data_IF_411824579690
#
_entry.id   IF_411824579690
#
_cell.length_a   1.000
_cell.length_b   1.000
_cell.length_c   1.000
_cell.angle_alpha   90.00
_cell.angle_beta   90.00
_cell.angle_gamma   90.00
#
_symmetry.space_group_name_H-M   'P 1'
#
loop_
_entity.id
_entity.type
_entity.pdbx_description
1 polymer ?
#
# COMPACT_ATOMS: atom_id res chain seq x y z
N UNK A 1 33.26 24.35 16.56
CA UNK A 1 32.49 23.10 16.57
C UNK A 1 32.12 22.13 15.41
N UNK A 2 32.74 21.17 15.56
CA UNK A 2 32.48 20.30 14.58
C UNK A 2 31.26 19.20 14.66
N UNK A 3 30.32 19.77 13.81
CA UNK A 3 29.15 18.95 13.76
C UNK A 3 29.64 17.03 14.16
N UNK A 4 28.93 16.65 14.73
CA UNK A 4 29.44 15.26 14.78
C UNK A 4 28.57 14.69 13.92
N UNK A 5 29.14 14.13 13.02
CA UNK A 5 28.16 13.87 12.07
C UNK A 5 27.40 12.22 12.12
N UNK A 6 26.09 12.00 12.16
CA UNK A 6 25.41 10.69 12.68
C UNK A 6 25.92 9.66 12.17
N UNK A 7 26.54 8.35 12.81
CA UNK A 7 26.52 6.81 12.28
C UNK A 7 25.08 6.77 11.42
N UNK A 8 25.47 5.85 10.38
CA UNK A 8 24.27 4.93 9.35
C UNK A 8 23.40 4.03 9.93
N UNK A 9 23.57 3.94 11.77
CA UNK A 9 22.91 3.61 12.26
C UNK A 9 22.04 4.42 13.54
N UNK A 10 22.58 5.83 14.01
CA UNK A 10 22.01 6.90 14.44
C UNK A 10 20.88 7.19 13.40
N UNK A 11 21.72 7.31 12.14
CA UNK A 11 20.09 7.70 11.03
C UNK A 11 19.21 6.65 11.43
N UNK A 12 19.18 5.24 10.82
CA UNK A 12 18.47 4.56 10.71
C UNK A 12 17.30 4.21 11.97
N UNK A 13 18.22 4.53 13.33
CA UNK A 13 16.79 4.20 14.48
C UNK A 13 16.05 5.52 14.20
N UNK A 14 16.22 6.82 13.63
CA UNK A 14 15.43 7.75 13.25
C UNK A 14 14.59 7.95 12.55
N UNK A 15 15.06 7.05 11.37
CA UNK A 15 14.21 6.69 11.02
C UNK A 15 12.70 5.58 11.11
N UNK A 16 13.16 4.84 11.74
CA UNK A 16 12.82 3.45 12.38
C UNK A 16 12.02 4.19 13.24
N UNK A 17 11.89 5.30 13.83
CA UNK A 17 11.09 5.87 14.91
C UNK A 17 10.12 6.77 14.05
N UNK A 18 10.35 7.24 13.27
CA UNK A 18 9.40 8.37 12.66
C UNK A 18 8.36 7.89 11.60
N UNK A 19 8.89 6.55 10.93
CA UNK A 19 8.56 6.13 9.72
C UNK A 19 7.36 5.31 10.05
N UNK A 20 6.02 5.46 9.33
CA UNK A 20 5.04 5.43 9.40
C UNK A 20 4.26 5.05 7.84
N UNK A 21 3.88 3.70 7.97
CA UNK A 21 3.70 3.23 6.46
C UNK A 21 1.77 2.59 6.73
N UNK A 22 1.19 3.15 6.40
CA UNK A 22 -0.24 2.61 6.64
C UNK A 22 -0.83 1.37 5.67
N UNK A 23 -1.59 0.94 5.69
CA UNK A 23 -2.14 -0.65 5.02
C UNK A 23 -3.17 0.09 4.55
N UNK A 24 -2.58 0.38 3.33
CA UNK A 24 -3.74 1.44 2.30
C UNK A 24 -3.93 0.27 1.54
N UNK A 25 -3.77 -0.85 1.40
CA UNK A 25 -4.36 -2.03 0.07
C UNK A 25 -5.52 -2.58 1.28
N UNK A 26 -6.61 -3.20 0.13
CA UNK A 26 -7.33 -4.35 0.81
C UNK A 26 -7.25 -5.72 -0.54
N UNK A 27 -6.87 -6.39 0.50
CA UNK A 27 -7.49 -8.19 -0.17
C UNK A 27 -8.90 -8.18 -0.27
N UNK A 28 -9.35 -8.49 -1.70
CA UNK A 28 -10.35 -8.97 -1.59
C UNK A 28 -10.68 -10.78 -1.27
N UNK A 29 -9.42 -11.34 -1.69
CA UNK A 29 -9.42 -12.69 -1.05
C UNK A 29 -9.50 -12.61 0.67
N UNK A 30 -8.89 -12.09 1.29
CA UNK A 30 -8.34 -12.44 2.38
C UNK A 30 -9.12 -11.44 3.44
N UNK A 31 -10.13 -10.41 2.75
CA UNK A 31 -10.57 -9.22 4.03
C UNK A 31 -9.62 -8.63 4.65
N UNK A 32 -8.63 -8.18 4.21
CA UNK A 32 -7.80 -7.39 5.71
C UNK A 32 -7.09 -6.31 4.24
N UNK A 33 -6.62 -5.11 5.57
CA UNK A 33 -5.45 -4.41 4.78
C UNK A 33 -4.30 -5.01 4.43
N UNK A 34 -3.51 -4.32 4.11
CA UNK A 34 -2.18 -4.68 3.63
C UNK A 34 -1.62 -3.70 3.21
N UNK A 35 -0.36 -3.59 3.07
CA UNK A 35 0.66 -2.54 2.50
C UNK A 35 1.26 -3.38 1.67
N UNK A 36 2.29 -3.29 -0.04
CA UNK A 36 3.33 -4.25 -0.55
C UNK A 36 4.44 -3.40 -0.33
N UNK A 37 5.33 -3.79 -0.93
CA UNK A 37 6.68 -3.42 -1.27
C UNK A 37 7.23 -1.87 -1.57
N UNK A 38 6.06 -1.32 -2.56
CA UNK A 38 5.98 -0.10 -2.90
C UNK A 38 5.49 0.97 -2.26
N UNK A 39 4.99 0.58 -1.61
CA UNK A 39 4.26 1.43 -0.29
C UNK A 39 5.21 1.88 0.54
N UNK A 40 6.35 0.50 1.13
CA UNK A 40 7.23 1.02 1.91
C UNK A 40 8.32 2.08 1.19
N UNK A 41 9.06 1.48 -0.12
CA UNK A 41 9.83 2.19 -0.57
C UNK A 41 9.10 3.61 -0.86
N UNK A 42 7.75 4.04 -1.54
CA UNK A 42 7.39 5.13 -1.27
C UNK A 42 7.40 6.22 -0.16
N UNK A 43 7.31 5.32 1.20
CA UNK A 43 7.52 6.25 2.61
C UNK A 43 8.62 6.18 3.07
N UNK A 44 10.16 5.74 2.11
CA UNK A 44 11.39 5.76 3.22
C UNK A 44 12.05 6.56 2.04
N UNK A 45 11.47 7.16 0.97
CA UNK A 45 12.15 8.09 0.18
C UNK A 45 12.41 9.39 0.58
N UNK A 46 11.57 10.07 1.30
CA UNK A 46 11.82 11.11 1.94
C UNK A 46 12.84 10.83 3.03
N UNK A 47 12.81 10.04 3.40
CA UNK A 47 13.33 10.09 4.92
C UNK A 47 14.59 9.65 4.65
N UNK A 48 15.26 8.77 3.22
CA UNK A 48 16.26 8.26 3.15
C UNK A 48 17.38 9.79 2.28
N UNK A 49 16.39 10.41 1.87
CA UNK A 49 17.07 11.44 1.04
C UNK A 49 17.27 12.46 2.07
N UNK A 50 17.03 12.92 3.26
CA UNK A 50 17.10 13.85 4.36
C UNK A 50 18.71 13.21 4.85
N UNK A 51 18.51 12.03 5.18
CA UNK A 51 19.86 11.71 5.50
C UNK A 51 21.37 11.47 5.31
N UNK A 52 21.05 11.14 3.52
CA UNK A 52 21.97 11.25 2.77
C UNK A 52 22.06 10.03 2.47
N UNK A 53 21.21 8.63 2.87
CA UNK A 53 21.33 6.96 2.25
C UNK A 53 20.99 6.41 1.40
N UNK A 54 21.59 6.08 0.89
CA UNK A 54 20.80 5.11 -0.75
C UNK A 54 20.42 3.80 -0.09
N UNK A 55 19.41 3.66 -0.79
CA UNK A 55 19.14 2.04 -0.32
C UNK A 55 18.88 1.51 -1.87
N UNK A 56 18.90 0.25 -2.02
CA UNK A 56 18.84 -1.13 -2.84
C UNK A 56 18.82 -1.86 -2.71
N UNK A 57 17.98 -2.91 -3.35
CA UNK A 57 17.10 -4.47 -3.65
C UNK A 57 17.84 -5.07 -4.95
N UNK A 58 18.16 -6.12 -4.13
CA UNK A 58 18.63 -7.47 -5.00
C UNK A 58 18.34 -8.30 -4.73
N UNK A 59 17.49 -9.26 -5.81
CA UNK A 59 17.08 -10.15 -5.34
C UNK A 59 18.32 -11.43 -6.24
N UNK A 60 17.88 -12.51 -5.67
CA UNK A 60 18.83 -13.70 -5.98
C UNK A 60 17.90 -15.65 -5.61
N UNK A 61 17.90 -15.85 -7.13
CA UNK A 61 16.85 -17.34 -6.88
C UNK A 61 17.72 -17.95 -6.19
N UNK A 62 17.59 -18.75 -5.43
CA UNK A 62 17.51 -20.13 -4.25
C UNK A 62 16.82 -21.51 -4.78
N UNK A 63 17.20 -22.61 -4.74
CA UNK A 63 17.24 -23.59 -4.23
C UNK A 63 17.39 -24.50 -3.26
N UNK A 64 16.13 -24.85 -2.44
CA UNK A 64 16.63 -25.21 -1.30
C UNK A 64 15.72 -26.80 -0.82
N UNK A 65 16.33 -27.87 -0.45
CA UNK A 65 15.41 -28.91 -0.61
C UNK A 65 14.47 -29.59 -1.77
N UNK A 66 14.92 -28.90 -2.89
CA UNK A 66 13.57 -29.45 -3.90
C UNK A 66 12.41 -27.94 -4.49
N UNK A 67 12.98 -27.18 -3.70
CA UNK A 67 11.94 -25.70 -3.74
C UNK A 67 12.79 -24.77 -4.08
N UNK A 68 12.41 -23.86 -4.50
CA UNK A 68 12.41 -22.26 -5.33
C UNK A 68 12.05 -21.58 -4.26
N UNK A 69 12.84 -20.24 -3.88
CA UNK A 69 12.70 -19.44 -2.78
C UNK A 69 13.39 -18.38 -3.82
N UNK A 70 13.31 -17.07 -3.71
CA UNK A 70 13.36 -15.60 -3.58
C UNK A 70 14.35 -15.29 -2.66
N UNK A 71 15.54 -15.32 -2.32
CA UNK A 71 16.09 -13.83 -1.42
C UNK A 71 16.47 -12.60 -1.89
N UNK A 72 15.53 -11.82 -1.15
CA UNK A 72 15.62 -10.18 -1.48
C UNK A 72 16.40 -9.78 -0.30
N UNK A 73 17.83 -8.83 -0.75
CA UNK A 73 18.43 -8.33 0.21
C UNK A 73 18.25 -6.74 -0.08
N UNK A 74 17.89 -6.05 1.10
CA UNK A 74 17.66 -4.53 1.33
C UNK A 74 18.88 -3.96 1.95
N UNK A 75 19.57 -2.88 1.15
CA UNK A 75 21.24 -2.60 1.43
C UNK A 75 21.10 -0.62 1.60
N UNK A 76 20.95 -0.64 2.46
CA UNK A 76 21.06 0.79 3.72
C UNK A 76 22.40 1.47 3.18
N UNK A 77 23.03 2.52 2.73
CA UNK A 77 24.32 3.40 2.62
C UNK A 77 24.14 4.17 2.76
N UNK A 78 25.34 5.08 3.38
CA UNK A 78 25.58 6.24 3.24
C UNK A 78 27.07 6.68 2.48
N UNK A 79 27.67 5.83 1.96
CA UNK A 79 28.46 5.96 1.18
C UNK A 79 30.18 5.58 1.47
N UNK A 80 30.53 5.09 3.13
CA UNK A 80 30.76 4.78 4.19
C UNK A 80 30.79 2.85 4.40
N UNK A 81 29.55 3.16 5.14
CA UNK A 81 28.46 2.14 5.83
C UNK A 81 27.84 1.60 4.98
N UNK A 82 27.77 -0.09 5.43
CA UNK A 82 26.46 -0.05 4.95
C UNK A 82 25.74 -0.99 6.06
N UNK A 83 24.00 -1.58 6.04
CA UNK A 83 23.58 -2.31 6.48
C UNK A 83 22.95 -3.39 5.53
N UNK A 84 22.38 -4.27 5.56
CA UNK A 84 21.71 -5.28 5.19
C UNK A 84 20.90 -6.02 5.64
N UNK A 85 19.83 -5.84 5.00
CA UNK A 85 19.21 -7.21 5.44
C UNK A 85 18.47 -8.51 4.40
N UNK A 86 18.36 -9.82 4.86
CA UNK A 86 18.09 -10.49 3.85
C UNK A 86 16.67 -11.04 4.52
N UNK A 87 15.52 -11.32 3.13
CA UNK A 87 14.74 -12.19 3.39
C UNK A 87 14.25 -12.63 2.10
N UNK A 88 13.63 -13.77 2.42
CA UNK A 88 13.01 -14.84 1.50
C UNK A 88 11.75 -15.06 1.68
N UNK A 89 11.10 -15.35 0.12
CA UNK A 89 9.88 -15.67 -0.05
C UNK A 89 9.88 -16.78 -0.86
N UNK A 90 9.12 -17.88 -0.22
CA UNK A 90 8.89 -19.66 -0.89
C UNK A 90 8.26 -19.48 -2.60
N UNK A 91 8.75 -19.41 -3.61
CA UNK A 91 8.08 -19.67 -4.85
C UNK A 91 7.08 -20.42 -5.02
N UNK A 92 5.96 -20.41 -5.51
CA UNK A 92 4.85 -21.29 -5.46
C UNK A 92 5.01 -22.45 -6.77
N UNK A 93 4.55 -23.65 -6.73
CA UNK A 93 4.99 -24.16 -7.80
C UNK A 93 4.07 -23.84 -9.24
N UNK A 94 3.38 -23.49 -8.96
CA UNK A 94 1.57 -23.57 -10.09
C UNK A 94 0.61 -22.13 -9.07
N UNK A 95 0.55 -21.71 -9.46
CA UNK A 95 -0.74 -20.75 -9.16
C UNK A 95 -1.92 -20.27 -10.76
N UNK A 96 -3.04 -20.94 -10.15
CA UNK A 96 -4.23 -20.47 -11.16
C UNK A 96 -4.05 -19.01 -11.84
N UNK A 97 -4.32 -19.23 -12.99
CA UNK A 97 -4.25 -17.86 -13.70
C UNK A 97 -2.75 -16.92 -13.76
N UNK A 98 -2.17 -17.61 -13.63
CA UNK A 98 -0.09 -16.85 -13.27
C UNK A 98 0.52 -17.69 -14.29
N UNK A 99 1.45 -17.05 -15.01
CA UNK A 99 2.89 -17.59 -15.51
C UNK A 99 3.57 -17.65 -15.08
N UNK A 100 4.57 -18.32 -15.47
CA UNK A 100 5.99 -18.53 -14.67
C UNK A 100 6.67 -17.64 -13.91
N UNK A 101 6.68 -16.33 -15.03
CA UNK A 101 7.39 -14.74 -14.87
C UNK A 101 6.37 -14.18 -13.56
N UNK A 102 5.02 -14.48 -13.61
CA UNK A 102 3.94 -13.49 -12.87
C UNK A 102 4.28 -14.42 -11.09
N UNK A 103 4.61 -15.69 -11.31
CA UNK A 103 4.99 -16.56 -10.02
C UNK A 103 6.17 -16.19 -9.27
N UNK A 104 7.68 -15.59 -10.34
CA UNK A 104 8.31 -15.49 -9.88
C UNK A 104 8.01 -13.67 -9.16
N UNK A 105 8.01 -13.05 -10.07
CA UNK A 105 7.76 -11.27 -9.68
C UNK A 105 6.97 -11.33 -8.55
N UNK A 106 5.63 -12.55 -8.25
CA UNK A 106 5.33 -12.31 -6.74
C UNK A 106 6.11 -12.73 -5.89
N UNK A 107 6.88 -13.42 -5.77
CA UNK A 107 7.49 -14.03 -5.08
C UNK A 107 9.10 -12.93 -4.71
N UNK A 108 9.46 -12.13 -5.61
CA UNK A 108 10.38 -11.07 -5.45
C UNK A 108 9.26 -10.07 -4.41
N UNK A 109 8.25 -9.96 -5.01
CA UNK A 109 7.46 -8.78 -4.16
C UNK A 109 7.62 -8.80 -3.03
N UNK A 110 7.29 -9.99 -2.47
CA UNK A 110 7.13 -10.70 -0.77
C UNK A 110 8.78 -10.41 -0.37
N UNK A 111 9.73 -11.21 -0.98
CA UNK A 111 10.82 -11.20 -0.23
C UNK A 111 11.20 -10.00 -0.25
N UNK A 112 10.80 -8.62 -0.87
CA UNK A 112 11.39 -7.21 -1.14
C UNK A 112 10.98 -6.86 0.28
N UNK A 113 9.18 -7.15 0.17
CA UNK A 113 8.48 -6.70 1.24
C UNK A 113 9.03 -6.74 3.01
N UNK A 114 9.50 -8.37 3.11
CA UNK A 114 10.11 -8.64 4.50
C UNK A 114 11.38 -7.98 4.38
N UNK A 115 12.08 -7.84 3.49
CA UNK A 115 13.30 -7.45 3.53
C UNK A 115 13.15 -5.89 4.36
N UNK A 116 12.59 -4.96 3.18
CA UNK A 116 12.35 -3.44 3.79
C UNK A 116 11.67 -3.73 5.28
N UNK A 117 10.17 -4.47 5.53
CA UNK A 117 10.18 -4.32 7.21
C UNK A 117 11.37 -4.74 8.07
N UNK A 118 12.29 -5.69 7.69
CA UNK A 118 12.96 -5.88 8.91
C UNK A 118 14.25 -4.79 8.86
N UNK A 119 14.80 -4.20 7.61
CA UNK A 119 15.39 -2.90 7.49
C UNK A 119 14.85 -2.26 8.34
N UNK A 120 13.75 -1.31 8.33
CA UNK A 120 13.00 -0.17 8.72
C UNK A 120 12.25 -0.46 10.07
N UNK A 121 12.41 -1.67 10.73
CA UNK A 121 11.58 -2.16 11.68
C UNK A 121 10.00 -1.42 11.40
N UNK A 122 9.29 -1.84 10.17
CA UNK A 122 7.93 -2.03 10.26
C UNK A 122 6.66 -2.32 10.28
N UNK A 123 6.01 -2.34 11.69
CA UNK A 123 5.30 -2.83 12.35
C UNK A 123 4.42 -3.34 11.91
N UNK A 124 3.37 -4.33 11.91
CA UNK A 124 1.91 -5.08 11.01
C UNK A 124 0.92 -4.44 12.31
N UNK A 125 1.58 -4.52 13.28
CA UNK A 125 0.51 -3.81 14.49
C UNK A 125 -0.43 -4.78 14.47
N UNK A 126 -0.49 -6.46 13.91
CA UNK A 126 -1.24 -7.67 14.59
C UNK A 126 -0.47 -8.72 14.31
N UNK A 127 0.10 -9.49 15.10
CA UNK A 127 1.01 -10.70 15.10
C UNK A 127 -0.11 -11.59 14.49
N UNK A 128 -0.11 -12.24 13.40
CA UNK A 128 -0.50 -13.33 12.42
C UNK A 128 -0.93 -14.46 13.49
N UNK A 129 -0.01 -15.00 14.49
CA UNK A 129 0.18 -15.58 15.80
C UNK A 129 -0.92 -15.78 16.70
N UNK A 130 -1.05 -14.34 17.09
CA UNK A 130 -2.26 -13.56 17.74
C UNK A 130 -3.97 -13.84 17.16
N UNK A 131 -3.87 -14.40 16.02
CA UNK A 131 -5.17 -14.63 15.63
C UNK A 131 -5.26 -16.31 15.53
N UNK A 132 -3.99 -16.46 16.09
CA UNK A 132 -4.62 -18.32 15.70
C UNK A 132 -4.54 -18.82 17.48
N UNK A 133 -4.12 -18.15 18.62
CA UNK A 133 -4.40 -18.66 19.74
C UNK A 133 -6.30 -19.54 19.71
N UNK A 134 -5.87 -20.49 19.15
CA UNK A 134 -6.97 -21.86 19.61
C UNK A 134 -8.95 -21.72 19.21
N UNK A 135 -9.29 -20.91 18.81
CA UNK A 135 -10.69 -20.27 18.24
C UNK A 135 -10.56 -20.05 16.93
N UNK A 136 -11.08 -20.80 15.84
CA UNK A 136 -11.30 -20.63 14.90
C UNK A 136 -12.23 -19.21 14.94
N UNK A 137 -11.09 -18.29 14.77
CA UNK A 137 -12.05 -16.50 14.39
C UNK A 137 -13.25 -17.14 13.65
N UNK A 138 -14.39 -16.64 13.71
CA UNK A 138 -16.12 -17.16 13.62
C UNK A 138 -15.83 -16.83 12.30
N UNK A 139 -15.97 -17.87 11.10
CA UNK A 139 -15.93 -17.04 9.73
C UNK A 139 -17.17 -16.07 9.48
N UNK A 140 -16.63 -15.12 9.38
CA UNK A 140 -17.08 -14.26 9.15
C UNK A 140 -18.33 -13.94 8.21
N UNK A 141 -19.62 -13.85 8.36
CA UNK A 141 -20.34 -13.90 7.96
C UNK A 141 -20.58 -12.89 6.29
N UNK A 142 -21.26 -13.92 5.39
CA UNK A 142 -21.12 -12.80 4.11
C UNK A 142 -21.73 -12.01 4.26
N UNK A 143 -22.48 -11.38 4.78
CA UNK A 143 -23.06 -9.83 5.38
C UNK A 143 -21.86 -8.91 6.02
N UNK A 144 -20.94 -9.55 7.04
CA UNK A 144 -19.98 -8.67 7.65
C UNK A 144 -18.76 -8.23 6.23
N UNK A 145 -18.07 -9.78 5.78
CA UNK A 145 -17.17 -9.51 4.64
C UNK A 145 -18.00 -8.29 3.77
N UNK A 146 -19.57 -8.56 2.98
CA UNK A 146 -20.02 -6.89 2.75
C UNK A 146 -19.45 -5.37 3.13
N UNK A 147 -20.18 -5.60 4.56
CA UNK A 147 -20.36 -4.46 5.18
C UNK A 147 -18.67 -4.39 5.44
N UNK A 148 -17.70 -4.89 5.51
CA UNK A 148 -16.00 -4.32 5.24
C UNK A 148 -15.69 -4.01 3.73
N UNK A 149 -15.98 -4.76 3.10
CA UNK A 149 -15.80 -4.48 1.07
C UNK A 149 -16.38 -2.85 1.17
N UNK A 150 -17.84 -2.81 1.53
CA UNK A 150 -18.77 -1.61 1.38
C UNK A 150 -17.65 -0.51 1.65
N UNK A 151 -17.87 -0.28 3.54
CA UNK A 151 -16.87 0.15 3.91
C UNK A 151 -15.38 1.27 3.50
N UNK A 152 -14.82 0.28 3.16
CA UNK A 152 -13.14 0.29 2.35
C UNK A 152 -13.65 1.08 1.57
N UNK A 153 -14.46 0.44 0.20
CA UNK A 153 -14.51 0.96 -1.05
C UNK A 153 -15.53 2.69 -0.84
N UNK A 154 -16.31 2.86 0.45
CA UNK A 154 -16.90 4.46 0.34
C UNK A 154 -15.69 5.13 0.58
N UNK A 155 -15.12 4.86 2.35
CA UNK A 155 -14.15 5.53 2.25
C UNK A 155 -13.15 5.82 1.47
N UNK A 156 -12.37 5.08 0.21
CA UNK A 156 -11.76 5.90 -0.25
C UNK A 156 -12.58 6.52 -1.45
N UNK A 157 -13.91 6.47 -1.76
CA UNK A 157 -14.60 7.71 -2.44
C UNK A 157 -14.92 8.76 -1.65
N UNK A 158 -14.81 8.74 -1.00
CA UNK A 158 -14.78 10.13 -0.13
C UNK A 158 -13.61 10.87 -0.18
N UNK A 159 -12.24 10.21 0.63
CA UNK A 159 -11.42 10.88 0.30
C UNK A 159 -11.23 11.05 -1.18
N UNK A 160 -11.76 10.74 -2.22
CA UNK A 160 -11.12 11.37 -3.87
C UNK A 160 -12.24 12.68 -4.25
N UNK A 161 -13.75 13.04 -3.73
CA UNK A 161 -14.65 13.44 -4.21
C UNK A 161 -15.06 14.52 -2.77
N UNK A 162 -13.76 14.67 -1.62
CA UNK A 162 -14.48 15.73 -0.60
C UNK A 162 -15.67 15.59 0.32
N UNK A 163 -16.03 14.42 0.36
CA UNK A 163 -17.78 14.24 0.76
C UNK A 163 -17.33 13.40 1.88
N UNK A 164 -18.54 13.27 2.86
CA UNK A 164 -18.39 12.47 4.11
C UNK A 164 -18.82 10.86 3.80
N UNK A 165 -18.37 10.08 4.56
CA UNK A 165 -18.78 8.31 4.26
C UNK A 165 -20.11 8.53 4.28
N UNK A 166 -20.92 8.89 4.86
CA UNK A 166 -22.45 9.03 5.08
C UNK A 166 -23.04 9.84 3.79
N UNK A 167 -22.83 10.49 3.08
CA UNK A 167 -23.02 11.02 1.68
C UNK A 167 -22.67 10.27 0.82
N UNK A 168 -21.61 9.55 1.03
CA UNK A 168 -20.98 8.23 0.00
C UNK A 168 -22.11 7.25 0.24
N UNK A 169 -22.54 6.38 1.16
CA UNK A 169 -23.31 5.73 1.30
C UNK A 169 -24.84 5.62 1.26
N UNK A 170 -24.94 7.19 1.69
CA UNK A 170 -26.76 7.45 1.23
C UNK A 170 -26.60 7.69 -0.21
N UNK A 171 -25.75 8.20 -1.34
CA UNK A 171 -25.63 8.02 -2.42
C UNK A 171 -25.78 6.76 -3.22
N UNK A 172 -24.72 5.73 -2.90
CA UNK A 172 -25.20 4.70 -3.06
C UNK A 172 -26.27 3.50 -2.93
N UNK A 173 -26.71 3.60 -1.72
CA UNK A 173 -27.81 2.84 -1.35
C UNK A 173 -29.51 3.34 -2.05
N UNK A 174 -29.04 4.99 -2.38
CA UNK A 174 -30.34 5.14 -3.02
C UNK A 174 -30.94 5.18 -4.93
N UNK A 175 -29.01 5.09 -5.21
CA UNK A 175 -29.24 4.36 -6.28
C UNK A 175 -29.27 2.40 -6.39
N UNK A 176 -28.89 2.28 -5.75
CA UNK A 176 -29.66 0.60 -5.39
C UNK A 176 -30.95 0.32 -4.88
N UNK A 177 -31.81 1.23 -4.89
CA UNK A 177 -32.84 1.38 -4.06
C UNK A 177 -32.85 1.29 -2.58
N UNK A 178 -32.18 1.23 -2.05
CA UNK A 178 -31.88 0.42 -0.31
C UNK A 178 -31.80 1.51 0.47
N UNK A 179 -32.66 1.51 1.99
CA UNK A 179 -32.78 3.07 2.46
C UNK A 179 -31.36 2.51 3.64
N UNK A 180 -31.18 1.37 4.44
CA UNK A 180 -29.62 1.24 5.30
C UNK A 180 -29.15 0.36 4.51
N UNK A 181 -27.49 0.00 4.77
CA UNK A 181 -26.61 -0.86 3.99
C UNK A 181 -27.28 -2.61 4.60
N UNK A 182 -27.74 -2.74 6.12
CA UNK A 182 -28.39 -3.80 6.47
C UNK A 182 -29.93 -4.37 5.83
N UNK A 183 -30.10 -3.84 4.77
CA UNK A 183 -31.17 -4.03 3.97
C UNK A 183 -30.66 -5.13 2.53
N UNK A 184 -29.43 -4.86 2.37
CA UNK A 184 -28.74 -5.48 1.22
C UNK A 184 -28.56 -6.82 1.14
N UNK A 185 -29.35 -7.06 0.62
CA UNK A 185 -29.50 -8.84 0.35
C UNK A 185 -28.02 -9.61 -0.42
N UNK A 186 -28.09 -10.61 -0.01
CA UNK A 186 -26.19 -11.36 -0.28
C UNK A 186 -26.49 -11.37 -2.11
N UNK A 187 -27.56 -11.60 -2.56
CA UNK A 187 -27.57 -11.61 -4.20
C UNK A 187 -27.26 -10.05 -4.77
N UNK A 188 -27.63 -9.19 -3.73
CA UNK A 188 -27.60 -8.14 -4.54
C UNK A 188 -26.13 -7.06 -4.20
N UNK A 189 -25.12 -7.80 -2.96
CA UNK A 189 -24.03 -7.21 -2.88
C UNK A 189 -22.85 -7.02 -4.01
N UNK A 190 -22.80 -7.92 -4.71
CA UNK A 190 -21.68 -7.82 -5.88
C UNK A 190 -22.33 -6.39 -6.48
N UNK A 191 -23.72 -6.23 -7.05
CA UNK A 191 -24.14 -5.05 -7.34
C UNK A 191 -23.59 -3.60 -6.69
N UNK A 192 -23.91 -3.83 -5.27
CA UNK A 192 -24.11 -2.11 -4.76
C UNK A 192 -22.25 -2.08 -4.89
N UNK A 193 -21.79 -3.22 -4.51
CA UNK A 193 -20.19 -2.51 -4.56
C UNK A 193 -19.74 -2.68 -5.85
N UNK A 194 -19.82 -3.04 -6.66
CA UNK A 194 -19.68 -2.55 -8.16
C UNK A 194 -20.06 -0.92 -8.25
N UNK A 195 -21.44 -0.47 -7.92
CA UNK A 195 -21.47 1.28 -7.86
C UNK A 195 -20.23 1.77 -6.85
N UNK A 196 -20.04 1.26 -6.03
CA UNK A 196 -18.67 2.20 -5.08
C UNK A 196 -17.90 1.97 -5.91
N UNK A 197 -17.29 0.75 -6.68
CA UNK A 197 -16.05 0.56 -7.01
C UNK A 197 -16.47 1.73 -8.53
N UNK A 198 -18.14 1.92 -9.46
CA UNK A 198 -17.31 2.77 -10.32
C UNK A 198 -17.52 4.05 -10.11
N UNK A 199 -18.14 4.91 -8.89
CA UNK A 199 -18.38 5.78 -8.50
C UNK A 199 -16.67 6.71 -8.43
N UNK A 200 -15.80 5.27 -7.35
CA UNK A 200 -14.10 5.81 -7.01
C UNK A 200 -13.46 6.02 -8.66
N UNK A 201 -13.97 5.11 -9.72
CA UNK A 201 -13.57 5.66 -10.82
C UNK A 201 -13.98 6.84 -11.76
N UNK A 202 -14.86 7.24 -11.50
CA UNK A 202 -15.23 8.43 -11.92
C UNK A 202 -14.76 9.74 -11.07
N UNK A 203 -14.46 9.44 -9.58
CA UNK A 203 -13.97 10.52 -9.43
C UNK A 203 -12.95 10.27 -9.54
N UNK A 204 -11.84 9.51 -9.51
CA UNK A 204 -10.39 9.70 -9.91
C UNK A 204 -10.31 10.03 -11.08
N UNK A 205 -11.23 9.67 -12.68
CA UNK A 205 -10.85 10.61 -13.47
C UNK A 205 -10.99 11.88 -13.42
N UNK A 206 -12.11 11.98 -12.86
CA UNK A 206 -12.17 14.30 -12.73
C UNK A 206 -11.27 14.83 -11.87
N UNK A 207 -10.21 13.95 -10.91
CA UNK A 207 -9.64 14.15 -10.44
C UNK A 207 -8.49 14.34 -11.89
N UNK A 208 -8.07 13.58 -12.07
CA UNK A 208 -6.85 13.56 -12.90
C UNK A 208 -7.19 14.85 -13.97
N UNK A 209 -8.21 15.01 -14.64
CA UNK A 209 -8.82 15.91 -15.50
C UNK A 209 -8.75 17.17 -14.95
N UNK A 210 -9.27 17.90 -13.44
CA UNK A 210 -8.97 18.84 -12.57
C UNK A 210 -7.65 19.10 -12.61
N UNK A 211 -6.21 18.34 -12.59
CA UNK A 211 -5.23 18.15 -12.30
C UNK A 211 -4.26 19.54 -13.73
N UNK A 212 -4.56 18.20 -14.90
CA UNK A 212 -4.67 18.79 -15.73
C UNK A 212 -4.72 20.00 -16.52
N UNK A 213 -5.72 20.26 -16.50
CA UNK A 213 -6.31 21.78 -16.70
C UNK A 213 -5.70 22.37 -15.67
N UNK A 214 -5.67 22.37 -14.25
CA UNK A 214 -4.49 23.71 -13.70
C UNK A 214 -3.33 23.91 -13.62
N UNK A 215 -2.66 22.18 -14.63
CA UNK A 215 -1.05 22.39 -14.69
C UNK A 215 -0.91 23.27 -16.26
N UNK A 216 -2.63 23.32 -17.28
CA UNK A 216 -2.25 23.67 -18.33
C UNK A 216 -2.68 25.65 -18.24
N UNK A 217 -3.28 25.88 -17.08
CA UNK A 217 -3.47 27.09 -17.13
C UNK A 217 -2.03 27.55 -15.84
N UNK A 218 -1.18 26.94 -15.32
CA UNK A 218 -0.04 27.50 -15.01
C UNK A 218 1.13 28.13 -15.70
N UNK A 219 0.89 26.90 -17.20
CA UNK A 219 2.25 27.43 -18.08
C UNK A 219 1.36 28.14 -19.13
N UNK A 220 0.17 28.86 -19.05
CA UNK A 220 -0.19 29.67 -19.49
C UNK A 220 -0.05 31.57 -18.99
N UNK A 221 0.17 31.24 -17.74
CA UNK A 221 0.78 32.74 -17.63
C UNK A 221 1.57 33.11 -18.06
N UNK A 222 1.83 34.10 -18.63
CA UNK A 222 3.36 34.87 -18.80
C UNK A 222 3.97 35.72 -17.71
N UNK A 223 5.62 34.47 -16.71
CA UNK A 223 6.01 35.21 -15.99
C UNK A 223 6.00 36.73 -16.48
N UNK A 224 5.50 37.67 -15.78
CA UNK A 224 5.78 39.41 -15.83
C UNK A 224 7.41 39.41 -15.28
N UNK A 225 8.47 39.26 -16.44
CA UNK A 225 9.98 39.83 -16.04
C UNK A 225 9.94 41.53 -15.53
N UNK A 226 9.77 41.84 -14.16
CA UNK A 226 9.80 43.28 -14.39
C UNK A 226 10.99 43.57 -14.30
N UNK A 227 12.01 43.98 -15.68
CA UNK A 227 12.91 44.68 -15.18
C UNK A 227 12.95 45.76 -14.46
N UNK A 228 13.88 45.47 -13.48
CA UNK A 228 14.59 46.90 -12.72
C UNK A 228 14.86 47.85 -13.52
N UNK A 229 14.71 49.29 -13.23
CA UNK A 229 15.07 50.52 -13.92
C UNK A 229 16.37 50.80 -12.42
#
# INVERSE_FOLDING_TARGET
MTEEKLTIQQKLIQIQSELKVPKNNFSEYGGYNFRNAEDILKAVKKHNLEHGLLLTLTDVPLFIEGRFYIRSTATLSDGKESICIDAYAREAESKSKMDDSQLTGSASSYARKYALQGLYLVDDGIDPDSLNEGEEAPEKSEQEVFFDYFKHYANGVAELTDKTYEEIEGSILLVNNFTQLEDVTPDMYAQVIGTVKAMGKRAELQLKEKFAKEDMKSKQEPEKITWGK
#
